data_IF_275201943477
#
_entry.id   IF_275201943477
#
_cell.length_a   1.000
_cell.length_b   1.000
_cell.length_c   1.000
_cell.angle_alpha   90.00
_cell.angle_beta   90.00
_cell.angle_gamma   90.00
#
_symmetry.space_group_name_H-M   'P 1'
#
loop_
_entity.id
_entity.type
_entity.pdbx_description
1 polymer ?
#
# COMPACT_ATOMS: atom_id res chain seq x y z
N UNK A 1 7.51 -19.36 8.84
CA UNK A 1 7.97 -17.68 9.09
C UNK A 1 9.12 -17.96 7.77
N UNK A 2 9.27 -17.74 6.93
CA UNK A 2 10.15 -17.74 6.15
C UNK A 2 10.96 -16.55 5.12
N UNK A 3 10.44 -15.60 5.35
CA UNK A 3 9.93 -14.30 4.44
C UNK A 3 10.50 -13.58 5.11
N UNK A 4 10.80 -13.11 6.19
CA UNK A 4 11.24 -12.39 7.14
C UNK A 4 12.89 -12.72 7.51
N UNK A 5 13.23 -14.35 7.22
CA UNK A 5 14.46 -14.74 6.98
C UNK A 5 15.42 -14.17 5.94
N UNK A 6 14.48 -14.27 4.62
CA UNK A 6 15.03 -13.87 3.13
C UNK A 6 15.45 -12.16 3.53
N UNK A 7 14.56 -11.76 3.51
CA UNK A 7 14.79 -10.38 3.91
C UNK A 7 15.64 -9.85 4.65
N UNK A 8 15.90 -10.72 5.84
CA UNK A 8 16.95 -10.14 6.82
C UNK A 8 18.69 -11.01 6.12
N UNK A 9 18.66 -11.98 5.14
CA UNK A 9 19.81 -12.41 4.48
C UNK A 9 20.02 -11.27 3.75
N UNK A 10 19.60 -10.52 3.21
CA UNK A 10 19.61 -9.70 1.81
C UNK A 10 20.46 -8.19 2.37
N UNK A 11 19.87 -7.52 3.92
CA UNK A 11 20.16 -6.84 4.68
C UNK A 11 21.52 -7.39 5.05
N UNK A 12 21.82 -8.53 5.56
CA UNK A 12 23.23 -9.01 6.41
C UNK A 12 23.93 -9.10 5.39
N UNK A 13 23.66 -9.36 4.11
CA UNK A 13 25.19 -10.08 3.39
C UNK A 13 25.60 -8.60 2.50
N UNK A 14 25.11 -7.07 2.74
CA UNK A 14 25.79 -6.17 2.07
C UNK A 14 26.24 -5.32 3.35
N UNK A 15 26.52 -5.71 4.59
CA UNK A 15 27.05 -5.15 5.49
C UNK A 15 28.81 -5.95 5.59
N UNK A 16 28.83 -7.60 5.52
CA UNK A 16 29.99 -7.84 5.61
C UNK A 16 31.20 -7.47 4.09
N UNK A 17 30.71 -7.23 3.01
CA UNK A 17 31.55 -7.16 1.89
C UNK A 17 31.85 -5.57 1.89
N UNK A 18 31.62 -4.74 3.23
CA UNK A 18 32.10 -3.28 3.25
C UNK A 18 33.46 -3.81 3.46
N UNK A 19 33.17 -4.57 4.47
CA UNK A 19 34.70 -4.59 5.52
C UNK A 19 35.87 -5.15 5.30
N UNK A 20 35.42 -5.64 4.20
CA UNK A 20 36.79 -6.90 3.60
C UNK A 20 37.69 -6.15 2.08
N UNK A 21 37.12 -4.64 1.59
CA UNK A 21 37.20 -4.40 0.76
C UNK A 21 37.98 -2.97 0.80
N UNK A 22 38.33 -3.04 2.00
CA UNK A 22 39.18 -1.82 2.70
C UNK A 22 40.48 -1.80 2.67
N UNK A 23 41.26 -2.97 2.30
CA UNK A 23 42.78 -4.02 2.83
C UNK A 23 43.43 -4.06 1.58
N UNK A 24 43.02 -4.55 0.06
CA UNK A 24 43.63 -4.47 -0.86
C UNK A 24 43.63 -3.34 -2.12
N UNK A 25 43.66 -2.31 -1.68
CA UNK A 25 43.96 -1.40 -2.97
C UNK A 25 45.22 -0.79 -3.36
N UNK A 26 46.26 -1.18 -3.77
CA UNK A 26 47.18 -0.98 -4.14
C UNK A 26 47.42 -2.51 -5.17
N UNK A 27 47.61 -1.75 -6.78
CA UNK A 27 47.61 -2.86 -7.83
C UNK A 27 46.61 -3.63 -8.33
N UNK A 28 45.38 -2.83 -9.05
CA UNK A 28 45.41 -3.57 -10.38
C UNK A 28 44.26 -2.48 -10.99
N UNK A 29 44.73 -1.59 -11.49
CA UNK A 29 44.18 -0.58 -12.98
C UNK A 29 44.10 -1.66 -13.85
N UNK A 30 43.41 -1.74 -14.19
CA UNK A 30 42.40 -2.27 -15.80
C UNK A 30 42.51 -4.16 -15.89
N UNK A 31 41.22 -4.40 -16.21
CA UNK A 31 40.46 -5.34 -16.65
C UNK A 31 38.53 -4.68 -16.57
N UNK A 32 38.28 -4.52 -17.46
CA UNK A 32 36.52 -4.68 -17.85
C UNK A 32 35.58 -3.99 -17.28
N UNK A 33 35.61 -2.41 -17.44
CA UNK A 33 34.94 -1.63 -17.43
C UNK A 33 33.94 -1.98 -19.10
N UNK A 34 33.35 -2.61 -19.25
CA UNK A 34 31.93 -2.61 -20.37
C UNK A 34 30.74 -3.83 -20.37
N UNK A 35 30.54 -3.52 -19.07
CA UNK A 35 29.18 -4.39 -18.63
C UNK A 35 28.39 -3.98 -17.41
N UNK A 36 27.86 -2.76 -17.61
CA UNK A 36 27.29 -1.76 -16.41
C UNK A 36 25.40 -1.28 -17.01
N UNK A 37 25.91 -1.19 -18.00
CA UNK A 37 24.67 -0.24 -18.81
C UNK A 37 23.29 -0.81 -18.98
N UNK A 38 23.29 -2.05 -19.53
CA UNK A 38 21.86 -2.98 -20.02
C UNK A 38 21.57 -2.86 -18.28
N UNK A 39 22.06 -3.45 -17.04
CA UNK A 39 21.31 -3.91 -16.23
C UNK A 39 21.13 -3.19 -15.07
N UNK A 40 21.70 -1.82 -15.30
CA UNK A 40 21.94 -0.23 -14.33
C UNK A 40 20.48 0.14 -15.35
N UNK A 41 20.23 0.13 -16.32
CA UNK A 41 18.80 0.60 -17.49
C UNK A 41 17.83 -0.57 -17.18
N UNK A 42 17.60 -1.77 -17.13
CA UNK A 42 16.95 -2.65 -16.22
C UNK A 42 16.66 -2.53 -15.27
N UNK A 43 17.40 -2.18 -13.75
CA UNK A 43 16.96 -1.84 -12.44
C UNK A 43 16.79 -0.19 -12.67
N UNK A 44 17.17 0.55 -13.13
CA UNK A 44 16.51 1.78 -13.48
C UNK A 44 14.32 1.57 -13.86
N UNK A 45 14.42 0.80 -14.71
CA UNK A 45 13.33 0.45 -15.29
C UNK A 45 12.47 -0.29 -14.24
N UNK A 46 12.88 -1.43 -14.02
CA UNK A 46 12.04 -1.76 -12.67
C UNK A 46 12.07 -1.32 -11.09
N UNK A 47 12.85 -0.33 -11.70
CA UNK A 47 12.35 0.75 -10.12
C UNK A 47 11.61 1.81 -10.48
N UNK A 48 11.16 2.03 -11.67
CA UNK A 48 10.10 3.39 -12.15
C UNK A 48 8.92 2.08 -11.96
N UNK A 49 9.07 1.45 -12.71
CA UNK A 49 7.50 0.27 -12.70
C UNK A 49 6.89 -0.46 -11.39
N UNK A 50 7.88 -0.46 -10.45
CA UNK A 50 7.54 -0.72 -8.94
C UNK A 50 7.25 0.68 -8.60
N UNK A 51 7.83 1.89 -8.54
CA UNK A 51 6.88 2.82 -8.30
C UNK A 51 5.69 3.30 -8.75
N UNK A 52 5.32 3.35 -9.91
CA UNK A 52 4.57 3.02 -10.50
C UNK A 52 2.89 2.24 -9.98
N UNK A 53 3.73 0.99 -10.20
CA UNK A 53 2.92 -0.11 -9.18
C UNK A 53 1.93 -0.13 -7.75
N UNK A 54 2.93 0.58 -7.01
CA UNK A 54 2.46 1.43 -5.49
C UNK A 54 2.13 2.05 -5.81
N UNK A 55 1.89 2.64 -6.86
CA UNK A 55 0.51 4.39 -6.61
C UNK A 55 -0.58 3.66 -6.89
N UNK A 56 -0.45 2.76 -8.09
CA UNK A 56 -1.54 2.26 -8.57
C UNK A 56 -2.50 0.76 -7.59
N UNK A 57 -1.34 0.56 -6.30
CA UNK A 57 -1.81 -0.18 -5.32
C UNK A 57 -2.96 0.39 -4.63
N UNK A 58 -1.59 1.54 -4.24
CA UNK A 58 -2.25 2.11 -3.25
C UNK A 58 -4.15 3.36 -3.67
N UNK A 59 -3.67 3.60 -4.73
CA UNK A 59 -5.02 3.86 -5.54
C UNK A 59 -6.14 3.01 -5.35
N UNK A 60 -5.73 1.72 -5.88
CA UNK A 60 -6.82 1.05 -5.73
C UNK A 60 -7.37 0.65 -4.10
N UNK A 61 -6.48 0.56 -3.57
CA UNK A 61 -6.46 0.07 -2.19
C UNK A 61 -7.72 1.00 -1.45
N UNK A 62 -7.61 2.37 -1.87
CA UNK A 62 -8.36 3.64 -1.25
C UNK A 62 -9.89 3.43 -1.42
N UNK A 63 -9.78 2.96 -2.99
CA UNK A 63 -11.37 2.98 -3.41
C UNK A 63 -11.74 1.62 -3.23
N UNK A 64 -11.00 0.44 -2.86
CA UNK A 64 -11.68 -0.77 -2.33
C UNK A 64 -12.20 -1.08 -1.06
N UNK A 65 -11.45 0.36 -0.23
CA UNK A 65 -11.85 0.88 1.35
C UNK A 65 -12.99 1.27 1.28
N UNK A 66 -12.79 2.74 0.40
CA UNK A 66 -14.39 3.21 0.43
C UNK A 66 -15.70 2.64 -0.05
N UNK A 67 -15.41 1.60 -1.18
CA UNK A 67 -16.59 0.86 -1.44
C UNK A 67 -16.82 -0.15 -0.06
N UNK A 68 -16.29 -0.73 0.42
CA UNK A 68 -16.71 -1.47 1.58
C UNK A 68 -17.10 -0.95 2.66
N UNK A 69 -16.79 0.60 2.66
CA UNK A 69 -17.02 1.37 4.04
C UNK A 69 -19.03 1.83 3.91
N UNK A 70 -18.74 2.13 2.14
CA UNK A 70 -19.96 2.61 1.77
C UNK A 70 -21.10 1.51 1.85
N UNK A 71 -20.86 -0.01 1.80
CA UNK A 71 -21.87 -0.47 1.72
C UNK A 71 -22.25 -1.47 3.40
N UNK A 72 -21.19 -1.16 3.90
CA UNK A 72 -21.95 -1.53 6.00
C UNK A 72 -22.32 -0.55 6.18
N UNK A 73 -22.24 0.96 5.94
CA UNK A 73 -23.17 1.86 6.03
C UNK A 73 -24.69 1.96 5.35
N UNK A 74 -24.66 1.84 4.05
CA UNK A 74 -25.67 1.54 3.36
C UNK A 74 -26.43 0.48 4.12
N UNK A 75 -25.69 -0.88 4.85
CA UNK A 75 -26.57 -1.43 5.44
C UNK A 75 -27.19 -1.39 6.78
N UNK A 76 -26.41 -0.26 7.24
CA UNK A 76 -26.83 -0.28 8.74
C UNK A 76 -27.98 1.32 8.93
N UNK A 77 -27.69 2.03 7.38
CA UNK A 77 -28.69 2.92 7.24
C UNK A 77 -30.20 2.70 6.93
N UNK A 78 -30.25 1.40 6.14
CA UNK A 78 -31.20 0.67 6.06
C UNK A 78 -31.73 -0.07 6.97
N UNK A 79 -31.22 -0.29 7.68
CA UNK A 79 -31.60 -0.69 9.30
C UNK A 79 -32.49 -0.07 10.12
N UNK A 80 -31.78 1.51 10.12
CA UNK A 80 -32.14 2.64 11.46
C UNK A 80 -32.77 3.37 10.73
N UNK A 81 -33.44 3.34 9.57
CA UNK A 81 -34.12 4.60 8.97
C UNK A 81 -35.64 4.35 9.55
N UNK A 82 -36.57 5.47 9.17
CA UNK A 82 -37.81 5.25 9.48
C UNK A 82 -38.43 4.92 8.05
N UNK A 83 -39.26 3.71 8.08
CA UNK A 83 -39.85 3.34 7.01
C UNK A 83 -40.88 4.51 6.00
N UNK A 84 -41.03 5.96 6.65
CA UNK A 84 -41.09 6.85 5.65
C UNK A 84 -40.07 7.67 4.89
N UNK A 85 -38.81 7.21 5.47
CA UNK A 85 -37.45 7.74 4.77
C UNK A 85 -36.77 6.55 4.18
N UNK A 86 -37.41 5.74 3.85
CA UNK A 86 -37.25 4.54 3.07
C UNK A 86 -36.80 4.66 1.77
N UNK A 87 -36.70 5.84 1.44
CA UNK A 87 -36.42 6.53 0.00
C UNK A 87 -35.16 5.77 -0.62
N UNK A 88 -34.64 5.41 -1.77
CA UNK A 88 -33.87 4.91 -2.29
C UNK A 88 -32.62 6.02 -2.51
N UNK A 89 -32.91 6.95 -2.74
CA UNK A 89 -32.50 8.27 -2.93
C UNK A 89 -31.77 9.21 -1.51
N UNK A 90 -32.87 8.97 -0.66
CA UNK A 90 -32.45 8.93 0.77
C UNK A 90 -31.41 8.32 1.45
N UNK A 91 -31.70 7.47 1.17
CA UNK A 91 -30.63 6.37 1.86
C UNK A 91 -29.68 6.51 1.45
N UNK A 92 -29.40 6.55 -0.16
CA UNK A 92 -27.79 6.40 -0.68
C UNK A 92 -26.75 8.24 -0.46
N UNK A 93 -27.91 9.50 -0.32
CA UNK A 93 -27.71 10.33 -0.26
C UNK A 93 -27.02 10.46 1.57
N UNK A 94 -27.95 9.74 2.57
CA UNK A 94 -26.94 9.41 3.72
C UNK A 94 -25.90 8.85 4.10
N UNK A 95 -26.12 7.81 3.50
CA UNK A 95 -24.96 6.80 3.21
C UNK A 95 -23.57 7.51 2.45
N UNK A 96 -23.16 7.91 1.99
CA UNK A 96 -22.37 8.69 0.84
C UNK A 96 -22.26 9.82 2.14
N UNK A 97 -22.79 10.72 2.95
CA UNK A 97 -23.03 11.96 4.01
C UNK A 97 -21.65 11.04 4.82
N UNK A 98 -22.31 9.99 5.55
CA UNK A 98 -21.74 9.26 6.56
C UNK A 98 -20.32 8.50 6.31
N UNK A 99 -19.88 8.11 5.02
CA UNK A 99 -19.35 7.84 4.03
C UNK A 99 -18.00 8.68 4.11
N UNK A 100 -18.14 9.83 3.96
CA UNK A 100 -17.42 11.11 3.59
C UNK A 100 -16.66 11.22 4.87
N UNK A 101 -17.67 11.43 6.14
CA UNK A 101 -17.05 11.56 7.32
C UNK A 101 -16.69 10.51 8.03
N UNK A 102 -16.69 9.15 7.88
CA UNK A 102 -15.92 7.66 8.03
C UNK A 102 -14.44 8.03 7.17
N UNK A 103 -13.90 8.17 6.07
CA UNK A 103 -12.71 8.75 5.18
C UNK A 103 -12.08 9.94 6.09
N UNK A 104 -12.84 10.93 6.75
CA UNK A 104 -11.97 12.05 6.73
C UNK A 104 -11.42 11.77 8.74
N UNK A 105 -12.53 11.30 9.17
CA UNK A 105 -12.34 11.55 10.72
C UNK A 105 -13.07 9.42 10.99
N UNK A 106 -11.63 8.76 11.82
CA UNK A 106 -11.65 7.64 12.45
C UNK A 106 -12.52 7.28 13.55
N UNK A 107 -12.93 8.19 14.19
CA UNK A 107 -14.16 8.00 15.16
C UNK A 107 -15.25 7.52 14.54
N UNK A 108 -15.98 8.11 13.25
CA UNK A 108 -16.75 7.41 12.93
C UNK A 108 -16.59 6.12 11.86
N UNK A 109 -15.70 5.79 11.78
CA UNK A 109 -14.98 4.71 11.38
C UNK A 109 -14.86 3.43 12.43
N UNK A 110 -14.82 4.24 13.59
CA UNK A 110 -15.16 3.35 14.97
C UNK A 110 -16.56 3.06 14.88
N UNK A 111 -17.39 4.23 15.35
CA UNK A 111 -18.88 3.57 15.29
C UNK A 111 -19.37 2.86 14.01
N UNK A 112 -19.40 3.20 13.17
CA UNK A 112 -20.03 2.29 12.10
C UNK A 112 -19.36 0.86 11.67
N UNK A 113 -18.01 0.49 12.77
CA UNK A 113 -17.71 -0.69 12.09
C UNK A 113 -17.49 -1.53 13.21
N UNK A 114 -17.08 -0.95 14.70
CA UNK A 114 -16.56 -2.06 16.09
C UNK A 114 -17.90 -2.81 16.61
N UNK A 115 -19.03 -3.36 15.51
CA UNK A 115 -19.71 -3.93 16.46
C UNK A 115 -20.52 -4.83 15.32
N UNK A 116 -20.03 -5.05 14.70
CA UNK A 116 -20.62 -6.55 13.76
C UNK A 116 -19.46 -7.63 13.99
N UNK A 117 -19.23 -8.36 15.45
CA UNK A 117 -18.97 -9.82 15.36
C UNK A 117 -20.01 -10.29 15.59
#
# INVERSE_FOLDING_TARGET
MTVIKWLQSVIQGQNHEAERTAASKGADQKRKEEKGDGIDLINATLSKNAIELERLVNSGSVILERKRIKEKVRKKVKRVISKELDHPDIVEEITEKITDAAEVDPFYKRIFFSGDD
#
